data_IF_724516283768
#
_entry.id   IF_724516283768
#
_cell.length_a   1.000
_cell.length_b   1.000
_cell.length_c   1.000
_cell.angle_alpha   90.00
_cell.angle_beta   90.00
_cell.angle_gamma   90.00
#
_symmetry.space_group_name_H-M   'P 1'
#
loop_
_entity.id
_entity.type
_entity.pdbx_description
1 polymer ?
#
# COMPACT_ATOMS: atom_id res chain seq x y z
N UNK A 1 -6.86 2.92 -8.67
CA UNK A 1 -6.92 1.65 -9.38
C UNK A 1 -6.31 2.26 -11.45
N UNK A 2 -5.89 1.55 -11.67
CA UNK A 2 -4.94 1.83 -13.12
C UNK A 2 -5.60 1.18 -13.97
N UNK A 3 -5.73 1.46 -15.34
CA UNK A 3 -6.25 1.11 -16.47
C UNK A 3 -5.13 1.19 -17.49
N UNK A 4 -5.19 -0.09 -18.10
CA UNK A 4 -3.80 -0.25 -19.13
C UNK A 4 -4.17 0.90 -20.07
N UNK A 5 -5.14 1.46 -20.36
CA UNK A 5 -5.81 2.54 -21.36
C UNK A 5 -5.18 3.98 -21.39
N UNK A 6 -5.18 3.76 -20.15
CA UNK A 6 -5.29 5.60 -19.59
C UNK A 6 -4.12 6.04 -18.49
N UNK A 7 -3.15 5.27 -18.26
CA UNK A 7 -2.31 5.01 -17.05
C UNK A 7 -1.06 3.98 -17.24
N UNK A 8 -0.71 3.74 -18.79
CA UNK A 8 -0.28 2.45 -19.17
C UNK A 8 1.40 2.58 -18.51
N UNK A 9 2.39 3.59 -18.37
CA UNK A 9 3.11 3.81 -17.77
C UNK A 9 3.32 4.11 -16.38
N UNK A 10 2.39 4.54 -15.58
CA UNK A 10 2.34 4.16 -14.60
C UNK A 10 2.48 2.75 -13.72
N UNK A 11 1.27 2.15 -14.55
CA UNK A 11 0.87 0.50 -14.46
C UNK A 11 1.99 -0.28 -14.67
N UNK A 12 2.74 0.10 -15.97
CA UNK A 12 4.12 -0.95 -15.89
C UNK A 12 5.13 -0.79 -14.66
N UNK A 13 5.30 0.69 -14.75
CA UNK A 13 6.11 0.77 -13.99
C UNK A 13 6.39 0.26 -12.54
N UNK A 14 4.72 0.62 -12.19
CA UNK A 14 4.20 -0.06 -10.58
C UNK A 14 4.54 -1.59 -10.89
N UNK A 15 4.01 -2.29 -11.78
CA UNK A 15 4.01 -3.79 -11.71
C UNK A 15 5.49 -4.20 -11.82
N UNK A 16 6.48 -3.71 -12.32
CA UNK A 16 8.22 -4.27 -12.55
C UNK A 16 8.82 -3.80 -11.19
N UNK A 17 8.21 -2.55 -10.70
CA UNK A 17 8.61 -2.33 -9.25
C UNK A 17 8.08 -3.42 -7.93
N UNK A 18 7.27 -3.97 -8.16
CA UNK A 18 6.06 -5.07 -6.97
C UNK A 18 6.91 -6.25 -7.54
N UNK A 19 7.03 -6.91 -8.94
CA UNK A 19 7.34 -8.08 -9.46
C UNK A 19 9.12 -8.17 -8.75
N UNK A 20 10.19 -6.63 -9.04
CA UNK A 20 11.28 -6.86 -8.44
C UNK A 20 11.18 -6.97 -6.94
N UNK A 21 10.02 -6.25 -6.09
CA UNK A 21 10.33 -6.60 -4.89
C UNK A 21 10.01 -7.93 -4.70
N UNK A 22 9.22 -8.28 -4.98
CA UNK A 22 8.49 -9.65 -5.26
C UNK A 22 9.98 -10.91 -5.13
N UNK A 23 10.68 -10.69 -5.87
CA UNK A 23 11.41 -11.34 -6.42
C UNK A 23 12.65 -11.76 -5.29
N UNK A 24 13.10 -10.44 -4.67
CA UNK A 24 13.83 -9.71 -3.38
C UNK A 24 13.48 -10.50 -2.75
N UNK A 25 12.63 -9.99 -2.23
CA UNK A 25 11.70 -11.15 -0.62
C UNK A 25 12.05 -12.39 -1.00
N UNK A 26 11.45 -12.84 -2.15
CA UNK A 26 11.44 -14.77 -2.19
C UNK A 26 13.28 -15.22 -1.59
N UNK A 27 14.03 -14.66 -2.31
CA UNK A 27 15.30 -14.62 -2.27
C UNK A 27 15.66 -14.46 -1.14
N UNK A 28 15.19 -13.00 0.16
CA UNK A 28 15.79 -13.44 1.46
C UNK A 28 14.91 -14.38 2.18
N UNK A 29 13.69 -14.62 1.89
CA UNK A 29 12.88 -16.09 2.78
C UNK A 29 13.24 -17.23 2.22
N UNK A 30 13.64 -17.32 1.34
CA UNK A 30 14.95 -18.65 1.14
C UNK A 30 16.21 -18.72 1.79
N UNK A 31 16.86 -18.02 1.37
CA UNK A 31 18.50 -17.54 2.30
C UNK A 31 18.03 -17.03 3.97
N UNK A 32 17.01 -16.79 4.39
CA UNK A 32 16.58 -16.56 6.20
C UNK A 32 17.53 -17.69 7.13
N UNK A 33 18.35 -17.39 7.70
CA UNK A 33 19.21 -18.29 8.72
C UNK A 33 18.22 -18.24 9.82
N UNK A 34 17.57 -17.86 10.58
CA UNK A 34 16.40 -17.86 11.49
C UNK A 34 14.90 -18.46 10.92
N UNK A 35 13.83 -18.85 11.61
CA UNK A 35 12.82 -19.28 11.91
C UNK A 35 11.90 -17.81 11.91
N UNK A 36 12.15 -17.17 12.67
CA UNK A 36 11.95 -15.05 12.96
C UNK A 36 12.12 -14.71 11.90
N UNK A 37 13.16 -14.73 10.95
CA UNK A 37 13.79 -14.15 9.95
C UNK A 37 13.10 -14.12 8.76
N UNK A 38 13.00 -16.15 8.74
CA UNK A 38 12.01 -16.50 7.76
C UNK A 38 10.43 -16.40 7.56
N UNK A 39 9.87 -16.04 8.85
CA UNK A 39 8.75 -15.61 8.90
C UNK A 39 8.21 -14.14 8.57
N UNK A 40 9.08 -13.56 9.13
CA UNK A 40 9.15 -11.77 8.65
C UNK A 40 9.49 -11.33 6.92
N UNK A 41 9.87 -12.00 6.69
CA UNK A 41 10.39 -12.40 5.01
C UNK A 41 9.28 -12.64 4.26
N UNK A 42 8.79 -13.78 4.69
CA UNK A 42 7.56 -14.46 4.14
C UNK A 42 6.25 -13.44 4.10
N UNK A 43 5.87 -12.70 5.11
CA UNK A 43 4.81 -11.82 5.31
C UNK A 43 5.61 -10.54 4.63
N UNK A 44 6.50 -10.72 4.11
CA UNK A 44 7.24 -9.29 2.92
C UNK A 44 6.46 -9.98 1.69
N UNK A 45 7.21 -11.28 1.25
CA UNK A 45 6.28 -11.90 0.15
C UNK A 45 4.61 -11.51 0.04
N UNK A 46 4.04 -11.75 1.02
CA UNK A 46 2.58 -11.81 1.44
C UNK A 46 2.23 -9.92 0.35
N UNK A 47 2.93 -9.25 1.18
CA UNK A 47 2.98 -8.17 0.94
C UNK A 47 2.68 -7.72 -0.69
N UNK A 48 4.44 -8.09 -1.08
CA UNK A 48 4.33 -7.89 -2.64
C UNK A 48 3.71 -8.44 -3.55
N UNK A 49 2.86 -9.88 -3.30
CA UNK A 49 1.59 -10.28 -3.97
C UNK A 49 0.75 -9.73 -3.86
N UNK A 50 0.31 -9.09 -2.81
CA UNK A 50 -0.78 -8.37 -2.45
C UNK A 50 -0.20 -7.19 -3.81
N UNK A 51 0.26 -6.38 -3.76
CA UNK A 51 0.56 -5.04 -4.19
C UNK A 51 0.52 -5.41 -5.83
N UNK A 52 0.86 -6.70 -6.05
CA UNK A 52 0.74 -7.00 -7.88
C UNK A 52 -0.48 -6.88 -7.98
N UNK A 53 -1.20 -8.08 -7.11
CA UNK A 53 -2.81 -7.75 -7.18
C UNK A 53 -3.64 -7.12 -7.40
N UNK A 54 -3.11 -5.95 -6.89
CA UNK A 54 -3.87 -4.51 -6.68
C UNK A 54 -3.69 -3.56 -7.90
N UNK A 55 -2.78 -3.19 -8.46
CA UNK A 55 -2.23 -3.02 -9.67
C UNK A 55 -3.48 -2.86 -10.81
N UNK A 56 -4.13 -4.60 -11.21
CA UNK A 56 -5.14 -4.43 -11.86
C UNK A 56 -6.16 -4.64 -11.15
N UNK A 57 -7.25 -3.83 -11.83
CA UNK A 57 -8.26 -3.74 -11.14
C UNK A 57 -9.15 -5.07 -11.52
N UNK A 58 -8.91 -5.48 -12.39
CA UNK A 58 -9.57 -7.26 -12.97
C UNK A 58 -9.41 -8.56 -12.44
N UNK A 59 -7.91 -8.14 -11.24
CA UNK A 59 -7.21 -9.24 -10.62
C UNK A 59 -7.54 -9.16 -9.06
N UNK A 60 -8.16 -8.21 -8.75
CA UNK A 60 -8.57 -7.49 -7.25
C UNK A 60 -9.71 -8.21 -6.14
N UNK A 61 -10.50 -7.87 -7.60
CA UNK A 61 -11.89 -7.95 -7.36
C UNK A 61 -12.39 -9.95 -7.29
N UNK A 62 -11.63 -10.30 -8.01
CA UNK A 62 -11.78 -11.83 -8.27
C UNK A 62 -11.38 -12.92 -6.80
N UNK A 63 -9.96 -12.19 -6.78
CA UNK A 63 -9.08 -12.64 -5.95
C UNK A 63 -9.68 -12.82 -4.51
N UNK A 64 -10.15 -11.24 -3.80
CA UNK A 64 -10.75 -11.06 -2.63
C UNK A 64 -11.62 -11.50 -2.48
N UNK A 65 -12.60 -12.03 -3.50
CA UNK A 65 -13.77 -12.98 -3.63
C UNK A 65 -13.62 -14.30 -2.76
N UNK A 66 -12.49 -14.56 -3.81
CA UNK A 66 -11.74 -15.99 -3.31
C UNK A 66 -11.40 -16.41 -2.13
N UNK A 67 -10.71 -15.55 -1.50
CA UNK A 67 -10.29 -15.55 -0.04
C UNK A 67 -11.25 -15.24 0.90
N UNK A 68 -12.75 -15.18 0.72
CA UNK A 68 -13.72 -14.66 1.48
C UNK A 68 -14.14 -13.58 1.85
N UNK A 69 -13.67 -12.85 0.60
CA UNK A 69 -14.64 -11.21 0.79
C UNK A 69 -13.47 -9.67 1.47
N UNK A 70 -14.14 -9.21 0.95
CA UNK A 70 -13.40 -7.54 1.42
C UNK A 70 -12.80 -7.42 2.82
N UNK A 71 -12.94 -8.51 4.08
CA UNK A 71 -12.84 -7.84 5.05
C UNK A 71 -11.41 -8.91 5.42
N UNK A 72 -11.22 -10.11 4.66
CA UNK A 72 -9.97 -10.88 4.72
C UNK A 72 -8.81 -10.24 4.65
N UNK A 73 -8.37 -9.50 3.65
CA UNK A 73 -7.25 -8.65 2.86
C UNK A 73 -6.81 -8.30 4.25
N UNK A 74 -7.80 -7.47 5.31
CA UNK A 74 -7.90 -6.35 6.16
C UNK A 74 -7.02 -7.22 7.40
N UNK A 75 -7.74 -8.43 7.54
CA UNK A 75 -7.52 -9.23 8.76
C UNK A 75 -5.87 -9.63 8.95
N UNK A 76 -5.54 -10.28 7.68
CA UNK A 76 -4.56 -10.41 7.42
C UNK A 76 -3.53 -9.74 7.62
N UNK A 77 -3.57 -8.65 7.23
CA UNK A 77 -2.66 -7.78 7.28
C UNK A 77 -2.40 -6.97 9.12
N UNK A 78 -3.31 -7.02 9.30
CA UNK A 78 -3.77 -6.61 10.79
C UNK A 78 -2.92 -7.76 11.71
N UNK A 79 -2.59 -8.87 11.19
CA UNK A 79 -2.35 -9.75 12.24
C UNK A 79 -0.61 -9.57 11.38
N UNK A 80 -0.10 -9.53 10.44
CA UNK A 80 1.26 -9.15 9.54
C UNK A 80 1.45 -7.81 10.50
N UNK A 81 1.09 -6.77 10.48
CA UNK A 81 1.10 -5.51 11.29
C UNK A 81 1.62 -5.77 12.49
N UNK A 82 0.74 -6.39 13.38
CA UNK A 82 0.82 -6.95 14.65
C UNK A 82 2.15 -7.56 14.93
N UNK A 83 2.85 -8.72 14.16
CA UNK A 83 3.96 -9.33 14.26
C UNK A 83 4.84 -8.42 14.06
N UNK A 84 4.78 -7.56 12.98
CA UNK A 84 5.73 -6.31 12.97
C UNK A 84 6.31 -5.48 13.64
N UNK A 85 5.27 -4.54 13.98
CA UNK A 85 5.19 -4.30 15.58
C UNK A 85 5.81 -4.62 16.64
N UNK A 86 5.42 -5.65 17.21
CA UNK A 86 5.98 -6.94 18.03
C UNK A 86 7.38 -6.44 17.95
N UNK A 87 7.85 -7.20 16.39
CA UNK A 87 9.22 -7.23 15.85
C UNK A 87 10.48 -6.54 16.19
N UNK A 88 9.77 -4.55 16.09
CA UNK A 88 9.88 -3.66 15.92
C UNK A 88 10.34 -3.36 17.53
N UNK A 89 9.29 -3.35 18.08
CA UNK A 89 9.40 -3.31 20.12
C UNK A 89 10.69 -4.23 20.49
N UNK A 90 10.84 -5.80 20.42
CA UNK A 90 11.36 -6.34 20.68
C UNK A 90 13.08 -6.18 20.15
N UNK A 91 13.56 -5.46 19.12
CA UNK A 91 14.54 -5.41 18.62
C UNK A 91 15.20 -4.06 18.84
N UNK A 92 13.88 -2.91 19.05
CA UNK A 92 13.93 -1.41 19.56
C UNK A 92 15.34 -0.87 18.24
N UNK A 93 15.06 -1.22 16.89
CA UNK A 93 15.18 -0.42 15.66
C UNK A 93 14.43 0.32 14.96
N UNK A 94 15.40 1.65 14.60
CA UNK A 94 14.47 2.44 13.53
C UNK A 94 13.84 1.72 12.39
N UNK A 95 14.88 1.24 11.58
CA UNK A 95 14.34 0.16 10.43
C UNK A 95 12.89 -0.44 10.35
N UNK A 96 12.99 -1.39 11.75
CA UNK A 96 11.79 -2.45 11.99
C UNK A 96 10.68 -1.17 12.54
N UNK A 97 10.39 -0.14 12.56
CA UNK A 97 9.47 0.69 13.02
C UNK A 97 8.99 0.88 11.49
N UNK A 98 9.80 1.22 10.46
CA UNK A 98 9.58 1.76 9.52
C UNK A 98 8.79 0.51 8.55
N UNK A 99 9.19 -1.09 8.86
CA UNK A 99 8.91 -1.58 8.16
C UNK A 99 7.19 -2.06 8.53
N UNK A 100 6.67 -1.74 10.12
CA UNK A 100 5.76 -2.03 11.13
C UNK A 100 4.99 -0.65 10.37
N UNK A 101 5.34 0.34 10.16
CA UNK A 101 4.59 1.35 9.31
C UNK A 101 3.84 0.99 7.90
N UNK A 102 4.90 0.55 7.19
CA UNK A 102 4.15 0.22 5.65
C UNK A 102 3.34 -1.07 5.78
N UNK A 103 3.25 -1.89 7.27
CA UNK A 103 1.96 -2.71 7.06
C UNK A 103 0.85 -1.60 7.47
N UNK A 104 1.34 -0.68 8.46
CA UNK A 104 -0.07 -0.12 8.96
C UNK A 104 -0.58 0.43 7.89
N UNK A 105 0.27 0.98 7.16
CA UNK A 105 -0.16 1.70 5.67
C UNK A 105 -1.03 0.65 5.21
N UNK A 106 -0.72 0.12 4.74
CA UNK A 106 -1.27 -1.57 4.11
C UNK A 106 -2.71 -1.58 4.45
N UNK A 107 -2.49 -2.12 5.95
CA UNK A 107 -4.02 -2.09 6.45
C UNK A 107 -4.93 -0.54 6.43
N UNK A 108 -4.65 0.13 6.71
CA UNK A 108 -5.02 1.37 6.62
C UNK A 108 -5.97 2.29 5.17
N UNK A 109 -5.23 1.31 3.99
CA UNK A 109 -5.34 1.57 2.47
C UNK A 109 -6.57 0.53 2.33
N UNK A 110 -6.08 -0.59 2.59
CA UNK A 110 -7.46 -1.55 2.24
C UNK A 110 -8.63 -1.14 3.44
N UNK A 111 -8.70 -0.41 4.63
CA UNK A 111 -9.82 -0.59 5.06
C UNK A 111 -10.44 0.92 4.49
N UNK A 112 -9.82 1.89 3.70
CA UNK A 112 -9.94 3.02 3.18
C UNK A 112 -10.80 2.33 2.14
N UNK A 113 -10.08 1.69 1.33
CA UNK A 113 -11.12 1.28 0.02
C UNK A 113 -12.14 0.62 0.44
N UNK A 114 -12.38 -0.57 1.48
CA UNK A 114 -13.75 -1.14 1.67
C UNK A 114 -14.28 -0.08 2.18
N UNK A 115 -14.29 0.86 2.28
CA UNK A 115 -15.12 2.15 3.13
C UNK A 115 -16.07 2.73 2.01
N UNK A 116 -15.29 2.94 1.19
CA UNK A 116 -15.29 3.44 -0.26
C UNK A 116 -16.14 2.60 -0.74
N UNK A 117 -16.16 1.40 -0.98
CA UNK A 117 -16.82 0.41 -1.58
C UNK A 117 -17.81 0.32 -0.93
N UNK A 118 -18.36 0.31 0.40
CA UNK A 118 -19.56 -0.08 1.09
C UNK A 118 -20.19 1.14 0.57
N UNK A 119 -19.75 2.66 0.67
CA UNK A 119 -20.23 4.02 0.35
C UNK A 119 -21.28 3.96 -1.44
N UNK A 120 -20.61 3.25 -2.27
CA UNK A 120 -20.95 3.19 -3.58
C UNK A 120 -22.37 1.83 -3.27
N UNK A 121 -21.82 0.73 -2.53
CA UNK A 121 -23.28 0.25 -2.42
C UNK A 121 -24.24 -0.08 -1.99
N UNK A 122 -24.19 0.99 -0.88
CA UNK A 122 -25.54 1.57 -0.42
C UNK A 122 -26.28 1.91 -1.23
N UNK A 123 -27.67 1.27 -1.32
CA UNK A 123 -28.87 1.74 -2.25
C UNK A 123 -29.16 3.19 -1.88
N UNK A 124 -29.66 4.13 -2.91
CA UNK A 124 -30.19 5.37 -2.56
C UNK A 124 -31.42 5.49 -2.32
N UNK A 125 -31.71 4.83 -1.06
CA UNK A 125 -32.71 4.72 -0.18
C UNK A 125 -33.10 6.15 0.65
N UNK A 126 -32.70 7.35 -0.33
CA UNK A 126 -33.33 8.43 0.34
C UNK A 126 -34.36 9.04 -0.43
N UNK A 127 -35.75 8.82 -0.16
CA UNK A 127 -37.02 9.01 -0.59
C UNK A 127 -37.22 10.85 -1.21
N UNK A 128 -36.33 10.53 -2.36
CA UNK A 128 -37.24 11.63 -3.60
C UNK A 128 -38.63 11.17 -4.23
N UNK A 129 -39.22 11.34 -3.87
CA UNK A 129 -40.17 11.33 -4.37
C UNK A 129 -40.05 12.39 -6.20
N UNK A 130 -40.60 10.73 -7.18
CA UNK A 130 -40.49 11.03 -8.42
C UNK A 130 -41.15 12.30 -8.63
N UNK A 131 -40.57 13.51 -8.72
CA UNK A 131 -41.02 14.65 -9.67
C UNK A 131 -40.32 14.87 -10.62
N UNK A 132 -40.54 14.66 -11.57
CA UNK A 132 -40.36 14.85 -13.14
C UNK A 132 -39.18 15.65 -13.35
N UNK A 133 -38.22 15.18 -13.99
CA UNK A 133 -36.84 16.31 -13.98
C UNK A 133 -36.71 15.80 -15.76
N UNK A 134 -36.91 17.28 -16.47
CA UNK A 134 -36.27 16.82 -17.52
C UNK A 134 -35.02 17.07 -17.74
N UNK A 135 -34.35 16.23 -19.30
CA UNK A 135 -32.87 15.45 -19.30
C UNK A 135 -31.98 16.38 -19.62
N UNK A 136 -31.62 17.76 -18.15
CA UNK A 136 -30.51 18.28 -18.16
C UNK A 136 -29.41 18.19 -16.92
N UNK A 137 -29.97 17.13 -16.24
CA UNK A 137 -29.58 16.82 -15.28
C UNK A 137 -28.49 15.85 -14.66
N UNK A 138 -27.77 15.41 -15.87
CA UNK A 138 -26.47 14.02 -15.62
C UNK A 138 -25.43 14.58 -15.14
N UNK A 139 -24.99 15.93 -15.47
CA UNK A 139 -23.68 16.50 -14.73
C UNK A 139 -23.93 16.92 -13.30
N UNK A 140 -24.86 17.39 -12.52
CA UNK A 140 -24.87 17.41 -11.46
C UNK A 140 -25.01 16.24 -10.31
N UNK A 141 -25.32 15.43 -10.45
CA UNK A 141 -25.26 13.94 -9.59
C UNK A 141 -24.01 13.84 -9.70
N UNK A 142 -22.94 13.67 -10.36
CA UNK A 142 -22.08 12.86 -9.93
C UNK A 142 -20.83 13.95 -8.85
N UNK A 143 -21.10 14.99 -9.29
CA UNK A 143 -20.62 15.78 -8.00
C UNK A 143 -21.06 15.67 -6.66
N UNK A 144 -22.36 15.28 -6.14
CA UNK A 144 -22.73 15.59 -5.51
C UNK A 144 -22.46 14.03 -4.56
N UNK A 145 -21.80 13.29 -5.38
CA UNK A 145 -21.97 11.90 -4.33
C UNK A 145 -20.36 11.98 -4.18
N UNK A 146 -19.58 12.57 -5.05
CA UNK A 146 -17.93 13.07 -5.01
C UNK A 146 -17.95 13.55 -3.49
N UNK A 147 -18.27 14.57 -3.55
CA UNK A 147 -18.61 15.75 -2.65
C UNK A 147 -18.99 14.82 -0.59
N UNK A 148 -19.69 13.93 -1.22
CA UNK A 148 -20.11 12.65 0.25
C UNK A 148 -18.99 12.04 0.46
N UNK A 149 -18.50 11.36 -0.66
CA UNK A 149 -17.33 10.45 -0.46
C UNK A 149 -16.03 10.90 0.43
N UNK A 150 -16.17 12.22 -0.35
CA UNK A 150 -14.48 12.70 0.11
C UNK A 150 -14.90 13.67 1.89
N UNK A 151 -16.01 13.85 2.10
CA UNK A 151 -16.13 14.15 3.71
C UNK A 151 -16.14 13.10 4.21
N UNK A 152 -16.94 11.89 3.98
CA UNK A 152 -17.00 10.70 4.65
C UNK A 152 -15.72 9.71 4.99
N UNK A 153 -14.57 10.23 3.81
CA UNK A 153 -12.94 9.81 3.69
C UNK A 153 -12.58 11.12 4.30
N UNK A 154 -12.81 11.89 4.84
CA UNK A 154 -11.51 12.89 5.32
C UNK A 154 -10.86 12.83 6.82
N UNK A 155 -11.74 11.55 7.68
CA UNK A 155 -10.65 11.20 8.95
C UNK A 155 -10.02 10.17 8.42
N UNK A 156 -10.42 9.25 7.26
CA UNK A 156 -9.16 8.31 6.89
C UNK A 156 -8.06 9.02 6.37
N UNK A 157 -8.50 9.92 5.49
CA UNK A 157 -7.13 10.85 5.18
C UNK A 157 -6.74 11.35 6.02
N UNK A 158 -7.25 12.10 6.79
CA UNK A 158 -6.21 12.40 8.00
C UNK A 158 -5.09 11.76 9.20
N UNK A 159 -5.79 10.33 9.06
CA UNK A 159 -5.38 9.07 9.66
C UNK A 159 -4.07 8.75 8.75
N UNK A 160 -4.34 8.49 7.60
CA UNK A 160 -3.22 8.31 6.48
C UNK A 160 -1.96 9.10 6.80
N UNK A 161 -2.08 10.78 6.39
CA UNK A 161 -1.48 11.23 6.55
C UNK A 161 -0.05 11.39 7.57
N UNK A 162 -0.01 10.82 8.27
CA UNK A 162 1.18 10.51 8.98
C UNK A 162 1.93 8.96 8.48
N UNK A 163 1.10 8.19 7.77
CA UNK A 163 1.68 6.98 7.32
C UNK A 163 2.12 7.33 5.77
N UNK A 164 1.51 8.41 5.43
CA UNK A 164 2.47 8.62 4.07
C UNK A 164 4.04 9.15 4.16
N UNK A 165 4.08 9.78 5.02
CA UNK A 165 5.26 10.20 5.69
C UNK A 165 6.22 9.80 5.75
N UNK A 166 6.02 8.23 6.67
CA UNK A 166 6.84 7.51 7.00
C UNK A 166 6.95 6.55 5.83
N UNK A 167 5.85 6.35 4.99
CA UNK A 167 6.19 5.43 3.72
C UNK A 167 7.12 6.71 2.46
N UNK A 168 7.21 7.79 2.71
CA UNK A 168 8.17 8.61 1.75
C UNK A 168 9.57 8.80 2.49
N UNK A 169 9.59 8.88 3.49
CA UNK A 169 10.54 8.89 4.55
C UNK A 169 11.33 7.28 4.68
N UNK A 170 10.70 6.33 4.14
CA UNK A 170 10.90 4.99 4.04
C UNK A 170 11.89 4.80 2.38
N UNK A 171 10.86 5.31 1.88
CA UNK A 171 11.96 5.14 0.18
C UNK A 171 13.08 5.51 0.08
N UNK A 172 13.11 6.88 0.49
CA UNK A 172 14.08 7.89 0.67
C UNK A 172 15.04 7.17 1.24
N UNK A 173 15.60 6.70 2.65
CA UNK A 173 16.18 5.65 3.33
C UNK A 173 16.47 4.27 2.42
N UNK A 174 15.44 3.50 1.47
CA UNK A 174 15.53 2.21 0.61
C UNK A 174 17.04 3.18 -0.82
N UNK A 175 15.99 4.49 -1.04
CA UNK A 175 17.01 5.06 -2.05
C UNK A 175 18.35 4.94 -2.13
N UNK A 176 18.31 5.73 -0.22
CA UNK A 176 19.93 6.17 -0.09
C UNK A 176 20.63 4.68 -0.17
N UNK A 177 19.84 3.90 0.28
CA UNK A 177 20.70 2.74 0.37
C UNK A 177 21.33 1.95 -0.66
N UNK A 178 20.21 2.09 -1.85
CA UNK A 178 20.48 1.49 -3.06
C UNK A 178 21.70 2.23 -4.03
N UNK A 179 22.03 3.50 -3.88
CA UNK A 179 22.67 4.35 -3.96
C UNK A 179 24.23 4.51 -3.71
N UNK A 180 24.10 4.26 -1.86
CA UNK A 180 25.55 4.45 -1.24
C UNK A 180 26.25 3.05 -1.29
N UNK A 181 25.45 2.05 -1.16
CA UNK A 181 25.88 0.38 -1.55
C UNK A 181 26.64 -0.04 -0.09
N UNK A 182 26.31 0.96 1.11
CA UNK A 182 26.77 1.02 2.41
C UNK A 182 26.13 0.01 3.53
N UNK A 183 27.26 -1.56 4.05
CA UNK A 183 26.53 -1.79 4.45
C UNK A 183 25.77 -1.22 5.92
N UNK A 184 24.63 -2.02 6.53
CA UNK A 184 24.31 -1.54 8.09
C UNK A 184 25.15 -1.95 8.81
N UNK A 185 25.44 -1.20 10.48
CA UNK A 185 25.51 -2.13 11.27
C UNK A 185 24.31 -3.38 11.74
N UNK A 186 25.31 -4.76 11.81
CA UNK A 186 23.87 -5.88 12.03
C UNK A 186 22.67 -5.69 12.94
N UNK A 187 22.50 -4.75 13.80
CA UNK A 187 22.35 -4.23 14.74
C UNK A 187 21.01 -3.32 14.36
N UNK A 188 21.34 -2.76 13.40
CA UNK A 188 20.25 -2.03 12.83
C UNK A 188 19.28 -2.48 11.60
N UNK A 189 19.78 -3.72 11.18
CA UNK A 189 19.38 -4.44 10.22
C UNK A 189 18.12 -5.00 10.41
N UNK A 190 16.55 -4.70 9.64
CA UNK A 190 15.63 -4.86 10.35
C UNK A 190 15.35 -6.97 10.45
N UNK A 191 14.40 -7.26 10.91
CA UNK A 191 14.55 -8.43 11.48
C UNK A 191 14.01 -9.57 10.17
N UNK A 192 13.59 -8.53 8.99
CA UNK A 192 12.96 -9.24 7.66
C UNK A 192 13.82 -9.37 6.83
N UNK A 193 15.13 -8.16 6.89
CA UNK A 193 16.39 -9.00 5.91
C UNK A 193 17.79 -9.86 6.74
N UNK A 194 17.90 -10.21 5.33
CA UNK A 194 18.62 -10.72 5.31
C UNK A 194 20.45 -10.03 5.74
N UNK A 195 21.23 -9.98 6.26
CA UNK A 195 22.26 -9.19 6.27
C UNK A 195 23.22 -9.77 4.85
N UNK A 196 23.03 -8.69 4.18
CA UNK A 196 23.50 -8.64 2.85
C UNK A 196 25.37 -8.29 3.15
N UNK A 197 26.01 -8.78 2.72
CA UNK A 197 27.78 -8.25 2.77
C UNK A 197 28.36 -7.63 2.16
N UNK A 198 27.67 -7.62 0.69
CA UNK A 198 27.96 -7.65 -0.65
C UNK A 198 27.18 -6.69 -1.30
N UNK A 199 27.90 -5.17 -1.64
CA UNK A 199 28.13 -3.97 -2.29
C UNK A 199 26.71 -4.13 -3.19
N UNK A 200 26.35 -5.14 -4.12
CA UNK A 200 25.67 -5.35 -4.78
C UNK A 200 24.37 -5.41 -4.35
N UNK A 201 24.22 -6.63 -3.47
CA UNK A 201 23.35 -7.41 -2.84
C UNK A 201 22.32 -6.15 -1.75
N UNK A 202 23.19 -5.38 -0.80
CA UNK A 202 22.96 -4.21 -0.61
C UNK A 202 21.97 -3.04 -0.92
N UNK A 203 22.61 -2.87 -2.48
CA UNK A 203 21.67 -1.54 -3.29
C UNK A 203 20.56 -2.63 -4.00
N UNK A 204 20.87 -3.34 -4.02
CA UNK A 204 19.31 -4.11 -4.58
C UNK A 204 18.18 -4.34 -3.32
N UNK A 205 18.24 -4.76 -2.06
CA UNK A 205 18.13 -4.53 -0.97
C UNK A 205 17.40 -3.37 -0.89
N UNK A 206 17.84 -2.02 -0.82
CA UNK A 206 17.85 -0.99 -0.67
C UNK A 206 16.95 -0.48 -1.51
N UNK A 207 16.77 -1.44 -2.83
CA UNK A 207 15.95 -0.72 -4.30
C UNK A 207 14.66 -1.32 -4.31
N UNK A 208 14.81 -2.67 -3.46
CA UNK A 208 12.90 -3.36 -3.30
C UNK A 208 12.48 -3.06 -1.99
N UNK A 209 13.33 -2.12 -1.04
CA UNK A 209 12.86 -1.37 -0.08
C UNK A 209 11.83 -0.06 -0.44
N UNK A 210 12.54 0.81 -1.22
CA UNK A 210 12.22 1.98 -2.52
C UNK A 210 10.70 1.39 -2.91
N UNK A 211 11.19 0.34 -3.58
CA UNK A 211 10.12 -0.26 -4.32
C UNK A 211 8.40 -0.32 -3.81
N UNK A 212 8.66 -1.28 -2.79
CA UNK A 212 7.44 -1.18 -1.90
C UNK A 212 7.19 -0.16 -1.23
N UNK A 213 8.11 0.61 -0.72
CA UNK A 213 7.46 2.05 -0.30
C UNK A 213 6.53 3.44 -0.88
N UNK A 214 7.99 3.58 -2.02
CA UNK A 214 7.36 4.04 -3.22
C UNK A 214 6.12 3.92 -3.64
N UNK A 215 5.68 2.45 -4.06
CA UNK A 215 4.73 2.34 -4.64
C UNK A 215 3.40 2.32 -4.17
N UNK A 216 3.63 1.92 -2.72
CA UNK A 216 2.40 1.80 -1.69
C UNK A 216 2.37 3.26 -1.18
N UNK A 217 3.31 4.27 -1.30
CA UNK A 217 2.23 5.69 -1.20
C UNK A 217 1.89 6.21 -2.28
N UNK A 218 2.31 6.10 -3.67
CA UNK A 218 1.54 6.41 -5.19
C UNK A 218 0.45 5.80 -5.13
N UNK A 219 0.41 4.02 -4.82
CA UNK A 219 -0.90 3.79 -4.71
C UNK A 219 -2.12 4.61 -4.06
N UNK A 220 -1.67 5.30 -2.57
CA UNK A 220 -2.28 5.71 -1.70
C UNK A 220 -2.40 7.24 -1.97
N UNK A 221 -2.40 7.84 -2.45
CA UNK A 221 -2.53 9.20 -3.23
C UNK A 221 -4.08 9.77 -3.66
N UNK A 222 -4.67 8.65 -4.15
CA UNK A 222 -6.21 8.85 -4.28
C UNK A 222 -7.07 9.14 -2.84
N UNK A 223 -6.14 8.31 -2.08
CA UNK A 223 -7.10 8.31 -0.62
C UNK A 223 -6.73 10.13 0.28
N UNK A 224 -5.99 10.65 -0.09
CA UNK A 224 -5.43 12.04 0.41
C UNK A 224 -6.41 12.69 -0.26
N UNK A 225 -6.74 13.01 -1.25
CA UNK A 225 -7.58 13.83 -2.22
C UNK A 225 -8.34 14.45 -1.18
N UNK A 226 -8.99 14.18 -0.64
CA UNK A 226 -10.10 14.83 0.67
C UNK A 226 -9.36 16.27 1.49
N UNK A 227 -7.96 16.31 2.06
CA UNK A 227 -7.27 16.71 2.47
C UNK A 227 -6.05 17.76 1.42
N UNK A 228 -5.84 16.78 0.71
CA UNK A 228 -4.77 17.74 -0.43
C UNK A 228 -5.44 17.40 -1.98
N UNK A 229 -6.04 18.44 -2.70
CA UNK A 229 -7.02 18.27 -3.64
C UNK A 229 -6.06 18.44 -4.96
N UNK A 230 -4.87 18.59 -4.85
CA UNK A 230 -3.54 18.77 -5.75
C UNK A 230 -3.44 17.38 -6.02
N UNK A 231 -3.38 16.26 -5.46
CA UNK A 231 -3.12 15.16 -5.51
C UNK A 231 -4.30 14.69 -6.54
N UNK A 232 -5.33 15.04 -6.64
CA UNK A 232 -6.43 14.83 -7.92
C UNK A 232 -5.45 14.94 -9.19
N UNK A 233 -4.62 15.65 -9.47
CA UNK A 233 -3.75 15.95 -10.80
C UNK A 233 -2.81 14.85 -10.87
N UNK A 234 -2.34 14.26 -9.85
CA UNK A 234 -1.42 13.15 -10.28
C UNK A 234 -1.70 12.25 -10.95
N UNK A 235 -3.34 11.99 -11.10
CA UNK A 235 -3.82 11.01 -11.60
C UNK A 235 -4.94 11.37 -12.87
N UNK A 236 -4.18 11.37 -13.96
CA UNK A 236 -5.12 12.23 -14.56
C UNK A 236 -6.29 10.84 -15.71
#
# INVERSE_FOLDING_TARGET
>A
MFTLTSTSVTFVGLFILFAWSLVWSVRDAIKAPTVVTRISTWVHVVMAVAMILMVPKSWWKPTVSAIGGPTTPVIIFAICTAWMVFMAAWRSSWSSWGHAAMFAAMVWHLAAMRKVSSLMAAPQHSGMSQTNYNHSGMHSVGHGMQTIINAAMHDYAVAGAPLMVALLAMAIAGLRRAISGRAESPSKVPACHVVATEPLAIRLSGLADFAMAFGMAWMSTELLTPIMPFMAHLHP
#
